data_IF_925631615106
#
_entry.id   IF_925631615106
#
_cell.length_a   1.000
_cell.length_b   1.000
_cell.length_c   1.000
_cell.angle_alpha   90.00
_cell.angle_beta   90.00
_cell.angle_gamma   90.00
#
_symmetry.space_group_name_H-M   'P 1'
#
loop_
_entity.id
_entity.type
_entity.pdbx_description
1 polymer ?
#
# COMPACT_ATOMS: atom_id res chain seq x y z
N UNK A 1 3.00 11.45 -3.18
CA UNK A 1 3.68 10.05 -3.48
C UNK A 1 4.84 9.54 -2.64
N UNK A 2 5.10 8.15 -3.00
CA UNK A 2 6.00 7.63 -2.36
C UNK A 2 6.09 7.39 -0.78
N UNK A 3 4.90 7.90 0.30
CA UNK A 3 5.44 7.72 1.39
C UNK A 3 3.83 7.09 2.21
N UNK A 4 3.12 6.52 1.19
CA UNK A 4 1.90 5.69 1.72
C UNK A 4 2.25 4.75 2.88
N UNK A 5 2.96 4.17 2.29
CA UNK A 5 3.96 2.63 2.83
C UNK A 5 4.37 2.73 3.81
N UNK A 6 5.34 3.82 4.25
CA UNK A 6 5.88 4.26 5.68
C UNK A 6 5.25 5.15 6.22
N UNK A 7 4.10 5.63 6.00
CA UNK A 7 3.14 6.34 6.85
C UNK A 7 2.01 5.28 7.51
N UNK A 8 1.76 4.27 6.57
CA UNK A 8 1.44 2.89 7.20
C UNK A 8 2.29 2.25 8.28
N UNK A 9 3.03 1.85 8.01
CA UNK A 9 4.19 1.24 8.98
C UNK A 9 4.26 1.99 9.87
N UNK A 10 4.30 2.88 10.06
CA UNK A 10 4.13 3.94 11.27
C UNK A 10 2.96 3.97 12.27
N UNK A 11 1.55 3.72 11.46
CA UNK A 11 0.52 3.66 12.47
C UNK A 11 0.17 2.23 12.95
N UNK A 12 0.89 1.48 12.04
CA UNK A 12 0.83 -0.43 11.79
C UNK A 12 1.29 -0.25 13.67
N UNK A 13 2.79 -0.37 13.98
CA UNK A 13 4.02 0.01 14.79
C UNK A 13 2.89 0.75 16.04
N UNK A 14 2.54 1.70 16.12
CA UNK A 14 2.13 2.42 16.70
C UNK A 14 0.38 1.68 17.36
N UNK A 15 0.09 1.31 16.48
CA UNK A 15 -1.38 0.48 16.44
C UNK A 15 -1.48 -0.63 16.20
N UNK A 16 -0.93 -1.65 17.12
CA UNK A 16 -1.04 -3.20 16.85
C UNK A 16 -1.81 -3.65 17.02
N UNK A 17 -3.06 -2.99 17.72
CA UNK A 17 -4.40 -3.81 17.64
C UNK A 17 -5.00 -3.53 16.40
N UNK A 18 -4.91 -2.48 15.65
CA UNK A 18 -5.83 -2.27 14.31
C UNK A 18 -5.24 -2.59 13.24
N UNK A 19 -5.98 -3.28 12.83
CA UNK A 19 -5.51 -4.04 11.79
C UNK A 19 -5.08 -2.41 10.04
N UNK A 20 -4.34 -2.32 9.68
CA UNK A 20 -3.83 -0.78 8.83
C UNK A 20 -3.68 -1.70 7.07
N UNK A 21 -4.44 -0.86 6.41
CA UNK A 21 -4.01 -1.19 5.32
C UNK A 21 -3.73 -0.35 4.18
N UNK A 22 -2.91 -0.35 3.77
CA UNK A 22 -1.82 0.85 2.93
C UNK A 22 -2.40 0.40 1.22
N UNK A 23 -3.15 1.31 0.60
CA UNK A 23 -3.20 1.22 -0.90
C UNK A 23 -2.52 2.36 -1.59
N UNK A 24 -1.16 1.62 -2.32
CA UNK A 24 -0.49 2.14 -2.97
C UNK A 24 -0.50 1.80 -4.09
N UNK A 25 0.63 2.74 -5.50
CA UNK A 25 0.54 2.19 -6.44
C UNK A 25 1.91 2.23 -6.98
N UNK A 26 2.51 1.24 -8.22
CA UNK A 26 3.59 1.01 -8.71
C UNK A 26 4.78 1.91 -8.55
N UNK A 27 4.37 2.98 -9.15
CA UNK A 27 5.46 4.68 -9.48
C UNK A 27 5.18 5.17 -8.00
N UNK A 28 4.40 4.81 -6.97
CA UNK A 28 4.22 6.02 -5.67
C UNK A 28 5.67 4.52 -4.93
N UNK A 29 5.45 3.69 -5.21
CA UNK A 29 6.25 2.42 -4.49
C UNK A 29 7.89 2.76 -4.74
N UNK A 30 7.62 2.24 -6.05
CA UNK A 30 9.69 2.92 -7.12
C UNK A 30 9.84 3.94 -6.22
N UNK A 31 9.25 5.59 -5.81
CA UNK A 31 9.79 6.51 -5.48
C UNK A 31 10.60 6.24 -4.17
N UNK A 32 9.90 5.47 -3.30
CA UNK A 32 10.47 4.87 -1.81
C UNK A 32 10.50 3.32 -1.80
N UNK A 33 11.25 2.79 -2.64
CA UNK A 33 11.25 1.29 -2.66
C UNK A 33 12.21 0.44 -1.15
N UNK A 34 12.81 1.31 -0.94
CA UNK A 34 13.79 0.95 0.67
C UNK A 34 12.55 0.80 1.53
N UNK A 35 11.61 1.61 1.61
CA UNK A 35 10.31 1.25 2.95
C UNK A 35 9.92 -0.41 2.85
N UNK A 36 10.16 -0.73 2.11
CA UNK A 36 9.86 -2.23 2.03
C UNK A 36 11.00 -3.09 2.89
N UNK A 37 11.95 -2.89 2.98
CA UNK A 37 13.46 -3.66 3.73
C UNK A 37 12.99 -2.65 4.94
N UNK A 38 12.57 -1.61 5.43
CA UNK A 38 12.19 -1.26 6.59
C UNK A 38 11.23 -1.98 7.32
N UNK A 39 9.38 -1.57 6.51
CA UNK A 39 8.60 -2.93 6.75
C UNK A 39 9.05 -4.51 7.23
N UNK A 40 9.51 -5.00 5.94
CA UNK A 40 10.34 -6.50 6.69
C UNK A 40 10.80 -6.49 8.23
N UNK A 41 11.28 -5.23 8.47
CA UNK A 41 12.57 -5.21 9.89
C UNK A 41 11.62 -5.25 10.93
N UNK A 42 10.88 -4.35 10.70
CA UNK A 42 9.65 -4.20 11.90
C UNK A 42 8.61 -5.32 11.80
N UNK A 43 8.05 -5.90 10.46
CA UNK A 43 6.88 -7.29 10.47
C UNK A 43 5.69 -6.76 10.85
N UNK A 44 5.06 -5.76 11.21
CA UNK A 44 3.97 -5.68 11.72
C UNK A 44 2.75 -6.54 11.46
N UNK A 45 2.65 -7.55 12.37
CA UNK A 45 1.35 -8.56 11.53
C UNK A 45 -0.18 -8.05 11.64
N UNK A 46 -0.03 -6.92 11.74
CA UNK A 46 -1.38 -6.09 11.75
C UNK A 46 -1.34 -4.95 10.21
N UNK A 47 0.07 -5.04 9.39
CA UNK A 47 -0.25 -4.37 8.19
C UNK A 47 -0.53 -4.79 6.46
N UNK A 48 -1.14 -4.62 5.87
CA UNK A 48 -1.62 -5.04 4.89
C UNK A 48 -1.20 -3.94 3.87
N UNK A 49 -0.24 -4.19 2.54
CA UNK A 49 0.52 -3.59 1.94
C UNK A 49 -0.13 -3.68 0.10
N UNK A 50 -1.32 -3.11 -0.57
CA UNK A 50 -1.49 -3.34 -1.42
C UNK A 50 -1.08 -2.00 -2.38
N UNK A 51 -0.47 -3.18 -3.62
CA UNK A 51 0.46 -2.17 -4.31
C UNK A 51 -0.76 -2.72 -5.92
N UNK A 52 -1.40 -1.51 -6.63
CA UNK A 52 -2.09 -1.49 -7.75
C UNK A 52 -0.80 -1.52 -8.53
N UNK A 53 -0.36 -2.18 -9.36
CA UNK A 53 0.81 -2.05 -10.57
C UNK A 53 0.00 -2.26 -11.88
N UNK A 54 -0.48 -0.66 -12.72
CA UNK A 54 -0.87 -0.58 -13.68
C UNK A 54 0.25 -0.43 -14.75
N UNK A 55 1.83 -0.19 -14.44
CA UNK A 55 2.70 -0.14 -15.34
C UNK A 55 2.51 1.50 -15.47
N UNK A 56 1.83 2.38 -15.00
CA UNK A 56 1.75 4.05 -15.51
C UNK A 56 1.44 4.78 -14.31
N UNK A 57 2.17 5.73 -14.15
CA UNK A 57 2.03 7.31 -13.70
C UNK A 57 0.95 7.81 -14.11
N UNK A 58 -0.61 7.01 -14.47
CA UNK A 58 -1.51 8.44 -14.61
C UNK A 58 -1.50 9.08 -14.26
N UNK A 59 -1.24 9.79 -12.94
CA UNK A 59 -1.52 11.02 -12.39
C UNK A 59 -0.77 12.24 -12.69
N UNK A 60 0.01 11.65 -13.41
CA UNK A 60 1.00 12.76 -13.89
C UNK A 60 1.66 12.76 -15.25
N UNK A 61 0.39 12.37 -16.19
CA UNK A 61 0.29 12.41 -17.79
C UNK A 61 0.68 10.89 -18.83
N UNK A 62 0.16 9.84 -17.64
CA UNK A 62 0.70 8.48 -17.71
C UNK A 62 1.59 7.99 -18.46
N UNK A 63 2.81 8.74 -17.95
CA UNK A 63 4.54 7.49 -18.49
C UNK A 63 4.29 6.26 -17.84
N UNK A 64 4.89 5.89 -18.45
CA UNK A 64 5.15 4.16 -18.20
C UNK A 64 6.09 4.31 -16.95
N UNK A 65 5.91 3.43 -15.63
CA UNK A 65 6.89 3.29 -14.56
C UNK A 65 7.51 2.27 -15.63
N UNK A 66 8.52 2.19 -14.20
CA UNK A 66 10.22 0.79 -14.51
C UNK A 66 9.23 -0.93 -14.43
N UNK A 67 7.68 -0.91 -13.60
CA UNK A 67 7.43 -2.04 -14.13
C UNK A 67 6.67 -2.58 -15.33
N UNK A 68 6.59 -1.06 -16.49
CA UNK A 68 6.43 -1.68 -17.94
C UNK A 68 7.79 -2.19 -18.15
N UNK A 69 9.03 -2.06 -17.71
CA UNK A 69 10.35 -2.09 -18.63
C UNK A 69 10.83 -3.57 -17.96
N UNK A 70 9.91 -4.35 -16.69
CA UNK A 70 10.47 -5.45 -16.32
C UNK A 70 10.51 -5.36 -14.43
N UNK A 71 10.54 -4.10 -13.68
CA UNK A 71 11.02 -4.53 -12.58
C UNK A 71 9.47 -5.04 -11.87
N UNK A 72 9.89 -6.23 -11.24
CA UNK A 72 9.21 -7.32 -10.29
C UNK A 72 9.15 -6.54 -9.06
N UNK A 73 8.07 -6.21 -8.77
CA UNK A 73 7.77 -5.41 -7.84
C UNK A 73 7.47 -6.53 -6.48
N UNK A 74 6.98 -7.77 -7.05
CA UNK A 74 7.02 -8.70 -5.74
C UNK A 74 7.90 -9.57 -5.15
N UNK A 75 8.75 -9.59 -6.02
CA UNK A 75 9.99 -10.15 -6.47
C UNK A 75 11.37 -9.49 -5.51
N UNK A 76 10.97 -8.04 -5.40
CA UNK A 76 11.59 -6.78 -4.98
C UNK A 76 11.38 -6.95 -3.15
N UNK A 77 9.44 -7.54 -2.82
CA UNK A 77 9.44 -7.78 -1.55
C UNK A 77 9.82 -8.36 -1.29
N UNK A 78 9.91 -9.59 -1.65
CA UNK A 78 10.27 -11.17 -1.44
C UNK A 78 12.06 -10.91 -1.06
N UNK A 79 12.24 -10.34 -1.73
CA UNK A 79 13.87 -9.82 -1.75
C UNK A 79 14.33 -9.32 -0.44
N UNK A 80 13.38 -8.30 0.10
CA UNK A 80 13.75 -7.32 1.18
C UNK A 80 12.61 -8.47 2.55
N UNK A 81 12.90 -9.43 2.15
CA UNK A 81 11.87 -10.82 3.43
C UNK A 81 10.68 -10.05 3.93
N UNK A 82 10.11 -9.62 2.90
CA UNK A 82 8.48 -9.82 3.39
C UNK A 82 8.17 -10.66 3.42
N UNK A 83 7.25 -11.48 4.89
CA UNK A 83 6.92 -12.15 5.12
C UNK A 83 5.71 -13.11 4.39
N UNK A 84 5.08 -12.53 3.71
CA UNK A 84 4.05 -12.74 2.83
C UNK A 84 3.84 -11.98 1.45
N UNK A 85 3.82 -12.31 0.48
CA UNK A 85 3.96 -11.76 -0.79
C UNK A 85 3.37 -12.26 -1.82
N UNK A 86 2.23 -11.93 -2.24
CA UNK A 86 1.28 -12.79 -3.20
C UNK A 86 1.00 -11.43 -4.38
N UNK A 87 1.03 -12.43 -5.68
CA UNK A 87 0.65 -11.69 -6.55
C UNK A 87 -0.70 -11.97 -7.50
N UNK A 88 -2.02 -10.49 -7.73
CA UNK A 88 -3.20 -11.46 -8.20
C UNK A 88 -2.83 -10.38 -9.70
N UNK A 89 -3.97 -11.31 -10.67
CA UNK A 89 -4.07 -10.67 -11.83
C UNK A 89 -5.57 -10.67 -12.20
N UNK A 90 -6.44 -11.26 -10.94
CA UNK A 90 -7.74 -10.73 -11.29
C UNK A 90 -8.51 -10.35 -10.28
N UNK A 91 -9.59 -10.04 -10.56
CA UNK A 91 -10.38 -9.13 -8.71
C UNK A 91 -9.83 -10.91 -8.02
N UNK A 92 -10.97 -11.64 -8.43
CA UNK A 92 -10.94 -12.66 -7.44
C UNK A 92 -9.82 -13.28 -6.15
N UNK A 93 -8.85 -13.55 -7.36
CA UNK A 93 -7.39 -13.62 -6.69
C UNK A 93 -7.31 -12.01 -5.52
N UNK A 94 -7.62 -10.71 -6.24
CA UNK A 94 -7.43 -9.87 -5.12
C UNK A 94 -8.16 -10.08 -4.03
N UNK A 95 -9.35 -10.32 -4.31
CA UNK A 95 -10.62 -10.86 -2.83
C UNK A 95 -10.09 -11.45 -1.83
N UNK A 96 -9.24 -13.00 -2.43
CA UNK A 96 -9.06 -13.89 -1.61
C UNK A 96 -7.79 -13.42 -0.86
N UNK A 97 -6.80 -12.97 -1.13
CA UNK A 97 -5.62 -12.36 -1.08
C UNK A 97 -5.85 -11.43 0.30
N UNK A 98 -6.49 -10.45 -0.22
CA UNK A 98 -7.15 -9.18 0.88
C UNK A 98 -7.35 -9.83 2.37
N UNK A 99 -9.18 -10.69 1.62
CA UNK A 99 -9.41 -11.73 3.00
C UNK A 99 -8.58 -12.20 3.46
N UNK A 100 -7.81 -13.29 2.65
CA UNK A 100 -6.39 -13.98 3.71
C UNK A 100 -5.54 -13.07 4.64
N UNK A 101 -5.35 -11.61 3.80
CA UNK A 101 -4.45 -11.07 4.83
C UNK A 101 -5.16 -10.37 5.76
N UNK A 102 -6.30 -9.68 5.97
CA UNK A 102 -7.07 -9.36 6.64
C UNK A 102 -7.22 -10.24 8.14
N UNK A 103 -7.63 -11.54 7.98
CA UNK A 103 -7.83 -12.84 8.75
C UNK A 103 -6.60 -12.68 9.00
N UNK A 104 -5.53 -12.96 8.63
CA UNK A 104 -4.22 -13.44 9.08
C UNK A 104 -4.03 -11.89 10.31
N UNK A 105 -2.33 -12.97 10.90
CA UNK A 105 -1.38 -11.80 11.70
C UNK A 105 0.31 -12.09 11.08
N UNK A 106 0.13 -11.69 9.93
CA UNK A 106 1.52 -11.37 9.41
C UNK A 106 1.45 -10.21 8.16
N UNK A 107 2.82 -9.52 8.34
CA UNK A 107 2.74 -8.85 7.43
C UNK A 107 2.55 -9.18 6.25
N UNK A 108 1.69 -8.33 5.07
CA UNK A 108 1.65 -9.14 3.88
C UNK A 108 1.66 -8.05 3.07
N UNK A 109 2.45 -8.23 1.73
CA UNK A 109 2.03 -7.64 0.22
C UNK A 109 1.57 -8.20 -0.50
N UNK A 110 1.06 -7.19 -0.88
CA UNK A 110 -0.41 -7.94 -2.33
C UNK A 110 0.18 -6.80 -3.68
N UNK A 111 1.13 -7.19 -4.83
CA UNK A 111 0.99 -6.57 -5.81
C UNK A 111 -0.32 -7.49 -6.85
N UNK A 112 -1.48 -6.38 -6.84
CA UNK A 112 -2.02 -6.43 -8.09
C UNK A 112 -2.03 -5.82 -9.31
N UNK A 113 -1.58 -6.75 -10.30
CA UNK A 113 -1.57 -6.13 -12.12
C UNK A 113 -2.89 -5.86 -12.34
N UNK A 114 -3.01 -4.69 -12.82
CA UNK A 114 -4.40 -3.77 -13.15
C UNK A 114 -4.15 -3.02 -14.63
N UNK A 115 -5.28 -3.08 -15.17
CA UNK A 115 -5.39 -1.89 -16.70
C UNK A 115 -4.70 -0.57 -15.98
N UNK A 116 -4.02 0.04 -16.99
CA UNK A 116 -3.84 1.57 -16.68
C UNK A 116 -5.10 2.41 -17.18
N UNK A 117 -5.99 2.44 -16.63
CA UNK A 117 -7.67 2.87 -16.53
C UNK A 117 -8.19 4.17 -15.32
N UNK A 118 -8.54 4.85 -15.24
CA UNK A 118 -8.40 5.91 -14.75
C UNK A 118 -9.37 7.09 -15.35
N UNK A 119 -10.13 7.81 -14.33
CA UNK A 119 -11.03 8.84 -14.86
C UNK A 119 -10.59 10.10 -15.40
N UNK A 120 -10.79 10.60 -16.39
CA UNK A 120 -10.42 11.76 -17.37
C UNK A 120 -9.39 12.77 -16.54
N UNK A 121 -10.48 13.10 -15.73
CA UNK A 121 -10.19 14.00 -14.11
C UNK A 121 -10.23 13.40 -12.84
N UNK A 122 -9.48 14.05 -12.02
CA UNK A 122 -9.66 13.45 -10.67
C UNK A 122 -9.21 14.36 -10.19
N UNK A 123 -10.71 14.96 -8.90
CA UNK A 123 -10.84 15.92 -8.05
C UNK A 123 -11.42 15.36 -6.66
N UNK A 124 -10.52 15.80 -5.53
CA UNK A 124 -10.89 15.99 -3.89
C UNK A 124 -11.46 16.78 -3.49
N UNK A 125 -12.65 16.67 -3.29
CA UNK A 125 -13.37 17.65 -2.56
C UNK A 125 -13.25 17.86 -1.45
N UNK A 126 -11.84 18.17 -0.81
CA UNK A 126 -11.31 18.35 0.98
C UNK A 126 -10.05 18.80 0.69
N UNK A 127 -10.35 19.73 1.22
CA UNK A 127 -8.86 20.23 1.71
C UNK A 127 -8.02 19.52 2.28
N UNK A 128 -6.52 19.83 1.93
CA UNK A 128 -5.76 18.54 2.73
C UNK A 128 -5.34 18.72 3.61
N UNK A 129 -5.76 20.39 4.55
CA UNK A 129 -5.54 20.72 5.75
C UNK A 129 -6.88 19.74 6.79
N UNK A 130 -7.57 19.93 5.81
CA UNK A 130 -8.42 19.29 6.93
C UNK A 130 -8.61 17.67 6.82
N UNK A 131 -7.93 17.54 6.18
CA UNK A 131 -7.76 15.93 5.83
C UNK A 131 -7.13 15.34 6.31
N UNK A 132 -5.94 16.11 6.98
CA UNK A 132 -4.96 15.24 7.83
C UNK A 132 -5.51 15.92 9.45
N UNK A 133 -6.41 17.03 9.86
CA UNK A 133 -7.11 17.52 11.33
C UNK A 133 -7.94 16.08 11.45
N UNK A 134 -8.51 15.68 10.22
CA UNK A 134 -9.68 14.58 10.63
C UNK A 134 -9.19 13.55 10.63
N UNK A 135 -7.92 12.87 10.10
CA UNK A 135 -7.62 11.88 10.47
C UNK A 135 -6.58 11.83 11.30
N UNK A 136 -6.16 12.75 12.10
CA UNK A 136 -4.91 12.45 13.22
C UNK A 136 -6.36 12.62 14.53
N UNK A 137 -7.29 13.22 14.54
CA UNK A 137 -8.39 13.07 15.54
C UNK A 137 -9.17 11.65 15.30
N UNK A 138 -9.15 10.90 14.08
CA UNK A 138 -9.83 9.67 13.83
C UNK A 138 -8.07 8.53 14.88
N UNK A 139 -7.10 8.71 14.34
CA UNK A 139 -6.27 8.15 15.13
C UNK A 139 -6.28 8.45 16.84
N UNK A 140 -6.27 9.06 17.04
CA UNK A 140 -6.33 9.62 18.62
C UNK A 140 -7.50 8.83 19.35
N UNK A 141 -9.14 9.23 18.96
CA UNK A 141 -10.02 8.36 19.10
C UNK A 141 -10.24 6.64 18.84
N UNK A 142 -9.29 6.18 18.17
CA UNK A 142 -9.01 4.98 18.34
C UNK A 142 -8.13 4.71 19.54
N UNK A 143 -6.57 5.34 19.53
CA UNK A 143 -5.79 4.89 20.80
C UNK A 143 -6.33 5.31 22.16
N UNK A 144 -7.80 5.80 22.01
CA UNK A 144 -8.46 5.75 23.43
C UNK A 144 -9.00 4.79 23.91
N UNK A 145 -9.22 3.93 23.24
CA UNK A 145 -10.30 2.93 23.15
C UNK A 145 -9.22 1.40 22.89
N UNK A 146 -7.78 1.62 22.92
CA UNK A 146 -6.84 0.47 23.07
C UNK A 146 -6.11 0.58 24.52
#
# INVERSE_FOLDING_TARGET
>A
MGLASSMGLGIAVAMPRHKVVVIDGDGSLLMNLGTLSTMARYSPGNLVHIVFDNASLLSVGGFPTATATGTDLAGVARACAIPQVVESDTPEQLKGAVAGALAGGTLTTIVAKVEAVGPKSFHMDLPLLENRFQFKRALEALRQHD
#
